data_IF_976784402098
#
_entry.id   IF_976784402098
#
_cell.length_a   1.000
_cell.length_b   1.000
_cell.length_c   1.000
_cell.angle_alpha   90.00
_cell.angle_beta   90.00
_cell.angle_gamma   90.00
#
_symmetry.space_group_name_H-M   'P 1'
#
loop_
_entity.id
_entity.type
_entity.pdbx_description
1 polymer ?
#
# COMPACT_ATOMS: atom_id res chain seq x y z
N UNK A 1 23.88 8.11 14.45
CA UNK A 1 23.24 7.59 13.02
C UNK A 1 22.22 6.80 13.95
N UNK A 2 20.66 7.09 13.28
CA UNK A 2 19.46 6.93 13.75
C UNK A 2 19.66 5.72 13.10
N UNK A 3 20.07 4.36 13.77
CA UNK A 3 19.86 2.87 13.08
C UNK A 3 18.35 2.67 13.31
N UNK A 4 17.61 2.93 12.34
CA UNK A 4 15.74 2.31 12.41
C UNK A 4 16.11 0.81 12.26
N UNK A 5 16.17 -0.29 13.50
CA UNK A 5 16.78 -1.37 13.75
C UNK A 5 15.53 -2.02 13.08
N UNK A 6 15.14 -2.68 11.85
CA UNK A 6 13.87 -3.35 11.09
C UNK A 6 14.41 -4.83 12.25
N UNK A 7 12.77 -5.05 12.34
CA UNK A 7 12.69 -6.37 12.57
C UNK A 7 13.32 -7.73 11.50
N UNK A 8 14.05 -8.24 12.30
CA UNK A 8 14.66 -9.62 11.30
C UNK A 8 14.01 -10.91 10.68
N UNK A 9 12.92 -11.17 11.40
CA UNK A 9 11.79 -11.78 11.41
C UNK A 9 10.09 -11.25 10.66
N UNK A 10 9.64 -11.99 9.62
CA UNK A 10 8.45 -11.89 8.99
C UNK A 10 7.50 -11.69 9.58
N UNK A 11 7.28 -12.23 11.54
CA UNK A 11 6.37 -12.01 12.55
C UNK A 11 6.71 -10.36 13.04
N UNK A 12 7.97 -10.15 13.29
CA UNK A 12 8.21 -9.04 13.99
C UNK A 12 7.78 -7.76 12.82
N UNK A 13 7.91 -7.95 11.77
CA UNK A 13 7.31 -7.06 10.69
C UNK A 13 5.88 -7.00 10.72
N UNK A 14 5.17 -8.14 10.72
CA UNK A 14 3.85 -8.89 10.93
C UNK A 14 3.48 -7.33 12.48
N UNK A 15 3.97 -7.93 13.08
CA UNK A 15 3.79 -7.43 14.66
C UNK A 15 3.97 -5.72 14.57
N UNK A 16 4.75 -5.48 13.90
CA UNK A 16 5.17 -3.82 13.96
C UNK A 16 4.13 -3.25 12.59
N UNK A 17 3.63 -3.73 11.62
CA UNK A 17 2.71 -3.19 10.93
C UNK A 17 1.15 -3.51 11.52
N UNK A 18 0.72 -4.52 12.51
CA UNK A 18 -0.07 -4.46 13.07
C UNK A 18 -0.45 -3.38 13.77
N UNK A 19 0.70 -3.36 14.77
CA UNK A 19 1.35 -2.30 15.81
C UNK A 19 0.56 -0.42 15.01
N UNK A 20 1.70 -0.35 13.59
CA UNK A 20 1.05 1.12 13.14
C UNK A 20 -0.39 1.05 12.90
N UNK A 21 -1.05 -0.17 11.88
CA UNK A 21 -2.58 0.09 11.98
C UNK A 21 -3.11 0.25 13.07
N UNK A 22 -2.84 -0.19 14.18
CA UNK A 22 -3.86 0.14 15.44
C UNK A 22 -3.45 1.12 15.55
N UNK A 23 -2.54 1.73 16.06
CA UNK A 23 -2.10 3.09 15.94
C UNK A 23 -2.37 4.35 15.06
N UNK A 24 -3.01 3.93 13.83
CA UNK A 24 -3.64 4.19 12.78
C UNK A 24 -5.43 4.80 13.13
N UNK A 25 -5.78 3.76 13.36
CA UNK A 25 -7.06 3.63 13.84
C UNK A 25 -7.63 4.59 15.04
N UNK A 26 -6.38 4.61 16.23
CA UNK A 26 -6.52 4.97 17.34
C UNK A 26 -6.69 6.93 16.66
N UNK A 27 -5.44 6.95 16.44
CA UNK A 27 -5.73 8.19 15.48
C UNK A 27 -7.08 8.49 15.33
N UNK A 28 -7.78 8.04 14.16
CA UNK A 28 -8.36 8.42 13.15
C UNK A 28 -10.05 8.32 14.32
N UNK A 29 -9.61 8.08 15.28
CA UNK A 29 -11.26 7.65 16.33
C UNK A 29 -10.50 9.15 17.79
N UNK A 30 -9.43 9.78 17.65
CA UNK A 30 -9.13 10.63 18.30
C UNK A 30 -9.72 11.84 17.23
N UNK A 31 -9.34 11.92 15.99
CA UNK A 31 -9.90 13.10 15.35
C UNK A 31 -11.29 12.80 15.15
N UNK A 32 -11.92 12.11 15.30
CA UNK A 32 -13.42 11.49 15.11
C UNK A 32 -14.33 12.42 16.32
N UNK A 33 -13.31 12.80 17.46
CA UNK A 33 -13.89 13.36 18.66
C UNK A 33 -13.80 15.40 18.45
N UNK A 34 -14.85 15.82 18.98
CA UNK A 34 -14.55 17.44 19.00
C UNK A 34 -13.92 17.82 19.23
N UNK A 35 -13.17 18.76 19.10
CA UNK A 35 -11.47 18.99 20.40
C UNK A 35 -10.44 19.11 19.73
N UNK A 36 -10.29 19.09 18.32
CA UNK A 36 -8.82 19.05 17.54
C UNK A 36 -7.56 19.76 18.48
N UNK A 37 -6.69 19.29 18.56
CA UNK A 37 -5.30 19.87 19.50
C UNK A 37 -5.07 20.01 18.19
N UNK A 38 -3.77 21.30 18.10
CA UNK A 38 -2.57 21.81 16.81
C UNK A 38 -2.52 20.42 16.34
N UNK A 39 -1.25 19.39 17.46
CA UNK A 39 -0.88 18.29 16.57
C UNK A 39 -1.97 17.61 15.77
N UNK A 40 -2.88 17.70 15.98
CA UNK A 40 -3.68 16.61 15.60
C UNK A 40 -3.90 16.45 13.64
N UNK A 41 -4.36 18.32 13.83
CA UNK A 41 -4.32 19.14 12.41
C UNK A 41 -3.19 18.64 11.15
N UNK A 42 -1.88 18.38 12.08
CA UNK A 42 -0.93 18.10 11.48
C UNK A 42 -0.40 16.46 10.81
N UNK A 43 -1.48 15.92 11.54
CA UNK A 43 -1.18 14.03 11.73
C UNK A 43 -2.57 13.89 10.88
N UNK A 44 -3.38 14.42 10.80
CA UNK A 44 -4.22 13.62 9.89
C UNK A 44 -4.52 13.51 8.50
N UNK A 45 -3.49 14.86 7.54
CA UNK A 45 -3.09 14.88 6.49
C UNK A 45 -2.37 13.29 5.91
N UNK A 46 -1.14 13.19 6.60
CA UNK A 46 -0.33 11.83 6.77
C UNK A 46 -1.32 11.01 7.18
N UNK A 47 -2.05 10.71 7.80
CA UNK A 47 -2.90 9.43 7.54
C UNK A 47 -3.90 8.94 6.77
N UNK A 48 -4.56 9.97 6.40
CA UNK A 48 -5.48 10.17 5.62
C UNK A 48 -5.01 9.38 4.26
N UNK A 49 -3.59 10.08 3.86
CA UNK A 49 -3.18 10.34 2.80
C UNK A 49 -2.85 8.43 2.93
N UNK A 50 -2.13 8.15 3.86
CA UNK A 50 -1.48 6.48 3.62
C UNK A 50 -2.73 5.52 3.68
N UNK A 51 -3.81 5.76 4.42
CA UNK A 51 -4.93 4.95 4.45
C UNK A 51 -5.73 5.09 3.22
N UNK A 52 -6.21 6.16 2.43
CA UNK A 52 -6.54 6.01 1.25
C UNK A 52 -5.75 5.82 0.15
N UNK A 53 -4.61 5.93 0.27
CA UNK A 53 -3.28 5.89 -0.84
C UNK A 53 -3.23 3.97 -0.56
N UNK A 54 -3.34 3.49 0.62
CA UNK A 54 -3.49 1.84 0.11
C UNK A 54 -4.41 1.38 -0.10
N UNK A 55 -5.61 1.73 0.63
CA UNK A 55 -7.13 1.72 -0.34
C UNK A 55 -7.10 1.13 -1.92
N UNK A 56 -6.85 2.92 -2.20
CA UNK A 56 -7.13 3.21 -3.60
C UNK A 56 -6.24 2.53 -4.25
N UNK A 57 -4.84 1.96 -4.06
CA UNK A 57 -3.90 1.76 -5.05
C UNK A 57 -4.18 -0.43 -4.95
N UNK A 58 -4.49 -0.38 -3.29
CA UNK A 58 -4.49 -2.12 -3.34
C UNK A 58 -6.10 -2.28 -4.38
N UNK A 59 -7.40 -1.63 -4.41
CA UNK A 59 -8.33 -1.63 -4.93
C UNK A 59 -8.44 -1.65 -5.91
N UNK A 60 -7.28 -0.98 -6.98
CA UNK A 60 -7.61 -0.55 -8.06
C UNK A 60 -6.61 -1.36 -9.05
N UNK A 61 -5.68 -2.16 -8.51
CA UNK A 61 -4.80 -3.27 -8.42
C UNK A 61 -5.29 -4.57 -8.78
N UNK A 62 -5.92 -4.88 -7.80
CA UNK A 62 -7.18 -6.26 -7.81
C UNK A 62 -8.23 -5.62 -8.38
N UNK A 63 -8.41 -4.47 -9.58
CA UNK A 63 -9.42 -4.58 -10.19
C UNK A 63 -8.71 -4.93 -11.26
N UNK A 64 -7.55 -4.24 -11.70
CA UNK A 64 -6.69 -4.51 -12.82
C UNK A 64 -6.55 -5.81 -12.88
N UNK A 65 -5.87 -6.57 -12.55
CA UNK A 65 -5.62 -8.32 -12.35
C UNK A 65 -6.25 -9.08 -12.42
N UNK A 66 -8.01 -9.02 -11.77
CA UNK A 66 -9.60 -9.52 -12.33
C UNK A 66 -9.55 -8.58 -13.40
N UNK A 67 -9.82 -7.92 -13.70
CA UNK A 67 -10.01 -7.27 -15.10
C UNK A 67 -9.35 -8.13 -15.98
N UNK A 68 -8.07 -7.55 -16.57
CA UNK A 68 -7.38 -8.36 -17.35
C UNK A 68 -6.80 -9.57 -17.11
N UNK A 69 -7.21 -10.68 -16.16
CA UNK A 69 -7.49 -12.36 -15.88
C UNK A 69 -8.41 -12.59 -16.43
N UNK A 70 -9.62 -11.60 -16.67
CA UNK A 70 -10.81 -12.60 -16.78
C UNK A 70 -11.31 -11.68 -18.53
N UNK A 71 -10.32 -10.90 -19.22
CA UNK A 71 -10.38 -10.45 -20.17
C UNK A 71 -9.67 -11.21 -21.50
N UNK A 72 -8.00 -11.52 -20.67
CA UNK A 72 -7.50 -12.32 -21.50
C UNK A 72 -7.16 -13.73 -21.45
N UNK A 73 -7.22 -14.26 -20.65
CA UNK A 73 -7.11 -15.70 -19.90
C UNK A 73 -8.78 -16.41 -19.46
N UNK A 74 -9.12 -16.06 -18.98
CA UNK A 74 -11.07 -16.68 -18.75
C UNK A 74 -11.68 -16.80 -19.95
N UNK A 75 -11.55 -15.95 -20.57
CA UNK A 75 -12.46 -15.78 -21.56
C UNK A 75 -12.27 -16.75 -22.99
N UNK A 76 -10.82 -16.98 -22.90
CA UNK A 76 -10.01 -18.19 -23.49
C UNK A 76 -10.26 -19.61 -23.10
N UNK A 77 -10.84 -19.92 -21.82
CA UNK A 77 -10.85 -20.85 -21.19
C UNK A 77 -10.11 -21.34 -20.88
N UNK A 78 -8.79 -20.34 -20.42
CA UNK A 78 -7.30 -20.50 -20.02
C UNK A 78 -7.11 -20.19 -18.52
N UNK A 79 -7.74 -20.71 -17.71
CA UNK A 79 -7.82 -20.81 -16.00
C UNK A 79 -6.16 -20.85 -15.32
N UNK A 80 -5.32 -21.96 -15.94
CA UNK A 80 -4.26 -22.09 -15.38
C UNK A 80 -3.04 -22.40 -16.35
N UNK A 81 -1.98 -21.62 -16.60
CA UNK A 81 -1.12 -21.51 -17.50
C UNK A 81 0.00 -20.94 -17.01
N UNK A 82 1.68 -20.84 -17.15
CA UNK A 82 2.82 -19.90 -17.37
C UNK A 82 2.28 -18.56 -17.79
N UNK A 83 1.67 -18.23 -18.94
CA UNK A 83 0.74 -17.01 -18.73
C UNK A 83 0.08 -16.27 -17.52
N UNK A 84 -0.36 -17.08 -17.08
CA UNK A 84 -1.50 -16.55 -16.37
C UNK A 84 -0.13 -16.05 -14.80
N UNK A 85 0.73 -17.39 -14.39
CA UNK A 85 1.22 -16.60 -13.80
C UNK A 85 2.40 -16.14 -13.86
N UNK A 86 2.89 -15.59 -15.60
CA UNK A 86 3.96 -14.24 -15.79
C UNK A 86 2.74 -13.19 -15.64
N UNK A 87 1.43 -12.79 -15.84
CA UNK A 87 0.79 -11.76 -15.82
C UNK A 87 0.66 -11.50 -14.44
N UNK A 88 0.76 -12.30 -13.22
CA UNK A 88 0.14 -12.02 -11.82
C UNK A 88 1.45 -11.59 -11.50
N UNK A 89 2.96 -11.88 -11.86
CA UNK A 89 4.09 -11.52 -11.15
C UNK A 89 4.61 -10.06 -12.19
N UNK A 90 4.27 -10.05 -13.74
CA UNK A 90 3.59 -8.74 -13.92
C UNK A 90 3.47 -7.51 -12.86
N UNK A 91 2.02 -7.75 -12.39
CA UNK A 91 1.16 -6.77 -11.52
C UNK A 91 1.28 -7.07 -10.74
N UNK A 92 2.25 -7.74 -9.81
CA UNK A 92 2.81 -7.71 -8.52
C UNK A 92 4.58 -7.46 -8.61
N UNK A 93 4.81 -6.51 -9.66
CA UNK A 93 5.70 -5.81 -9.64
C UNK A 93 5.49 -4.59 -10.68
N UNK A 94 6.62 -3.37 -10.45
CA UNK A 94 6.75 -2.11 -11.27
C UNK A 94 6.58 -2.27 -13.12
N UNK A 95 6.80 -3.51 -12.99
CA UNK A 95 7.00 -3.90 -14.93
C UNK A 95 5.64 -3.63 -15.13
N UNK A 96 4.42 -4.07 -14.56
CA UNK A 96 2.64 -4.71 -14.89
C UNK A 96 2.13 -2.78 -14.94
N UNK A 97 2.78 -2.23 -14.12
CA UNK A 97 2.33 -0.60 -14.06
C UNK A 97 3.15 0.14 -15.48
N UNK A 98 3.85 0.09 -15.51
CA UNK A 98 4.50 0.75 -16.84
C UNK A 98 4.29 0.11 -17.82
N UNK A 99 3.89 -1.32 -18.35
CA UNK A 99 3.39 -1.71 -19.63
C UNK A 99 1.73 -1.38 -19.72
N UNK A 100 0.72 -0.80 -18.38
CA UNK A 100 -0.29 -0.77 -18.05
C UNK A 100 0.06 1.27 -18.37
N UNK A 101 0.86 2.24 -18.08
CA UNK A 101 0.46 2.87 -18.37
C UNK A 101 1.32 3.37 -19.96
N UNK A 102 2.19 2.54 -20.21
CA UNK A 102 2.68 2.51 -22.14
C UNK A 102 1.55 2.56 -22.51
N UNK A 103 0.81 1.07 -21.94
CA UNK A 103 -0.75 0.66 -22.89
C UNK A 103 -1.71 2.67 -23.01
N UNK A 104 -1.76 3.07 -21.72
CA UNK A 104 -2.72 4.00 -22.00
C UNK A 104 -2.13 5.26 -22.53
N UNK A 105 -0.53 5.76 -22.66
CA UNK A 105 0.21 6.77 -23.36
C UNK A 105 -0.27 5.87 -25.12
N UNK A 106 0.17 4.80 -25.37
CA UNK A 106 0.06 4.49 -26.58
C UNK A 106 -1.87 4.48 -27.26
N UNK A 107 -2.62 4.48 -26.32
CA UNK A 107 -4.35 4.49 -26.48
C UNK A 107 -4.72 3.34 -26.80
N UNK A 108 -3.78 1.79 -26.55
CA UNK A 108 -3.99 0.76 -26.17
C UNK A 108 -5.11 0.59 -25.22
N UNK A 109 -4.95 1.01 -23.70
CA UNK A 109 -6.00 0.74 -22.90
C UNK A 109 -6.61 2.42 -22.45
N UNK A 110 -8.04 2.31 -22.10
CA UNK A 110 -8.82 3.17 -22.17
C UNK A 110 -7.97 4.65 -21.17
N UNK A 111 -8.03 5.82 -20.99
CA UNK A 111 -7.94 6.73 -19.96
C UNK A 111 -9.25 6.77 -19.18
N UNK A 112 -9.65 5.93 -18.26
CA UNK A 112 -11.25 6.34 -17.29
C UNK A 112 -10.56 6.93 -16.34
N UNK A 113 -11.39 7.21 -15.54
CA UNK A 113 -11.13 8.04 -14.02
C UNK A 113 -10.34 7.00 -13.24
N UNK A 114 -10.58 5.83 -13.20
CA UNK A 114 -9.44 4.73 -12.47
C UNK A 114 -8.22 4.71 -12.95
N UNK A 115 -8.29 4.88 -14.16
CA UNK A 115 -6.75 5.27 -14.46
C UNK A 115 -6.05 6.38 -14.49
N UNK A 116 -6.75 7.15 -14.55
CA UNK A 116 -6.62 8.62 -13.94
C UNK A 116 -5.97 8.35 -12.02
N UNK A 117 -7.09 7.99 -11.36
CA UNK A 117 -6.72 8.03 -10.04
C UNK A 117 -5.57 6.81 -9.71
N UNK A 118 -5.61 6.21 -10.37
CA UNK A 118 -4.20 5.08 -10.77
C UNK A 118 -2.55 5.98 -10.63
N UNK A 119 -2.76 6.42 -11.74
CA UNK A 119 -1.57 7.35 -12.35
C UNK A 119 -1.07 8.39 -11.05
N UNK A 120 -2.21 9.16 -10.74
CA UNK A 120 -2.43 10.00 -9.80
C UNK A 120 -1.74 9.40 -8.27
N UNK A 121 -2.25 8.16 -8.01
CA UNK A 121 -1.65 7.87 -6.38
C UNK A 121 -0.15 6.89 -6.60
N UNK A 122 0.24 6.81 -7.90
CA UNK A 122 1.31 5.88 -8.33
C UNK A 122 2.25 7.38 -7.91
N UNK A 123 1.80 8.36 -8.93
CA UNK A 123 2.66 9.49 -9.10
C UNK A 123 2.83 10.34 -7.72
N UNK A 124 2.28 9.90 -6.58
CA UNK A 124 2.00 10.43 -5.58
C UNK A 124 3.17 9.42 -4.09
N UNK A 125 3.11 8.25 -4.62
CA UNK A 125 3.78 7.04 -3.99
C UNK A 125 5.40 7.12 -4.25
N UNK A 126 5.88 7.09 -5.78
CA UNK A 126 6.71 6.53 -5.83
C UNK A 126 8.06 7.65 -5.35
N UNK A 127 7.96 9.21 -5.74
CA UNK A 127 8.28 10.06 -5.26
C UNK A 127 8.70 10.33 -3.66
N UNK A 128 7.74 10.61 -3.05
CA UNK A 128 7.94 9.99 -1.37
C UNK A 128 8.86 8.80 -1.19
N UNK A 129 8.93 7.77 -1.82
CA UNK A 129 9.64 6.82 -1.41
C UNK A 129 11.15 7.17 -1.76
N UNK A 130 11.22 7.62 -2.95
CA UNK A 130 12.71 8.02 -3.09
C UNK A 130 13.29 9.69 -2.62
N UNK A 131 12.40 9.94 -2.11
CA UNK A 131 12.26 11.14 -0.97
C UNK A 131 12.88 10.82 0.14
N UNK A 132 12.02 9.59 0.60
CA UNK A 132 12.71 9.05 1.92
C UNK A 132 14.12 8.44 2.09
N UNK A 133 14.49 7.47 0.58
CA UNK A 133 15.81 7.14 0.68
C UNK A 133 16.89 7.85 0.52
N UNK A 134 16.43 9.18 -0.08
CA UNK A 134 17.55 10.13 -0.54
C UNK A 134 17.77 11.04 1.40
N UNK A 135 16.68 11.56 2.12
CA UNK A 135 16.79 11.78 3.18
C UNK A 135 17.24 11.15 4.40
N UNK A 136 17.10 9.93 4.48
CA UNK A 136 16.91 9.12 5.86
C UNK A 136 17.96 8.17 5.37
N UNK A 137 18.40 7.38 4.57
CA UNK A 137 19.32 6.29 4.46
C UNK A 137 20.40 7.01 3.08
N UNK A 138 20.31 7.82 2.48
CA UNK A 138 21.49 8.93 1.61
C UNK A 138 22.32 8.00 1.02
N UNK A 139 21.58 6.86 0.38
CA UNK A 139 23.00 6.12 -0.26
C UNK A 139 21.65 4.78 -1.13
N UNK A 140 21.79 4.47 -2.13
CA UNK A 140 21.02 3.88 -3.11
C UNK A 140 21.18 2.30 -2.99
N UNK A 141 21.04 1.51 -1.98
CA UNK A 141 21.74 -0.07 -2.22
C UNK A 141 20.68 -0.82 -3.12
N UNK A 142 20.96 -1.93 -3.83
CA UNK A 142 19.87 -3.07 -4.09
C UNK A 142 19.16 -3.42 -3.34
N UNK A 143 19.30 -3.49 -1.94
CA UNK A 143 18.13 -3.27 -0.78
C UNK A 143 17.08 -2.60 -1.04
N UNK A 144 16.81 -1.50 -1.38
CA UNK A 144 16.39 -0.62 -1.80
C UNK A 144 15.16 -0.69 -3.00
N UNK A 145 16.04 -1.14 -3.85
CA UNK A 145 15.32 -1.53 -5.52
C UNK A 145 14.07 -2.55 -5.25
N UNK A 146 14.63 -4.07 -4.00
CA UNK A 146 13.25 -4.52 -4.05
C UNK A 146 11.74 -3.90 -4.14
N UNK A 147 11.67 -3.34 -2.67
CA UNK A 147 10.47 -2.72 -2.43
C UNK A 147 9.92 -1.26 -3.06
N UNK A 148 10.68 -1.12 -4.16
CA UNK A 148 10.53 -0.21 -5.04
C UNK A 148 9.45 -1.07 -6.29
N UNK A 149 10.48 -2.11 -6.58
CA UNK A 149 9.90 -2.97 -7.84
C UNK A 149 8.44 -3.41 -7.38
N UNK A 150 8.12 -4.25 -6.30
CA UNK A 150 7.36 -4.69 -5.70
C UNK A 150 7.25 -3.90 -4.20
N UNK A 151 6.40 -2.76 -5.09
CA UNK A 151 5.81 -1.65 -4.33
C UNK A 151 4.41 -2.10 -4.09
N UNK A 152 3.62 -2.74 -4.72
CA UNK A 152 2.02 -3.24 -5.06
C UNK A 152 1.93 -4.09 -3.96
N UNK A 153 2.56 -5.35 -3.68
CA UNK A 153 2.14 -6.62 -2.77
C UNK A 153 2.34 -5.70 -1.27
N UNK A 154 3.31 -4.66 -1.27
CA UNK A 154 3.28 -3.57 -0.08
C UNK A 154 2.24 -2.82 0.31
N UNK A 155 1.58 -2.78 -1.34
CA UNK A 155 0.00 -1.87 -0.44
C UNK A 155 -1.10 -2.52 -0.55
N UNK A 156 -1.01 -3.92 -1.23
CA UNK A 156 -2.19 -5.01 -0.49
C UNK A 156 -1.95 -5.34 0.93
N UNK A 157 -0.52 -5.78 1.59
CA UNK A 157 -0.48 -6.63 2.43
C UNK A 157 -0.95 -5.25 3.80
N UNK A 158 -0.56 -3.59 3.24
CA UNK A 158 -1.28 -2.57 4.17
C UNK A 158 -2.65 -2.65 4.00
N UNK A 159 -3.16 -3.11 3.29
CA UNK A 159 -4.47 -3.07 2.78
C UNK A 159 -5.19 -3.92 3.76
N UNK A 160 -4.67 -5.29 3.88
CA UNK A 160 -4.80 -6.72 4.18
C UNK A 160 -5.29 -6.03 5.61
N UNK A 161 -4.11 -5.43 6.06
CA UNK A 161 -3.61 -5.39 7.45
C UNK A 161 -4.50 -4.36 8.18
N UNK A 162 -4.95 -3.35 7.87
CA UNK A 162 -5.91 -2.41 7.71
C UNK A 162 -7.58 -3.06 8.11
N UNK A 163 -7.95 -3.92 6.49
CA UNK A 163 -9.03 -4.53 6.82
C UNK A 163 -9.28 -5.27 8.10
N UNK A 164 -8.12 -6.10 8.37
CA UNK A 164 -8.11 -6.98 9.59
C UNK A 164 -8.09 -6.36 10.76
N UNK A 165 -7.64 -5.32 10.63
CA UNK A 165 -8.22 -4.31 12.33
C UNK A 165 -8.95 -3.14 12.25
N UNK A 166 -9.92 -3.00 11.26
CA UNK A 166 -11.68 -2.66 11.24
C UNK A 166 -12.66 -2.60 12.28
N UNK A 167 -12.40 -4.17 12.64
CA UNK A 167 -13.26 -4.82 13.85
C UNK A 167 -13.07 -3.78 15.27
N UNK A 168 -11.97 -3.56 15.49
CA UNK A 168 -11.12 -2.92 16.51
C UNK A 168 -11.81 -1.20 16.58
N UNK A 169 -12.08 -1.12 15.06
CA UNK A 169 -12.85 1.04 15.27
C UNK A 169 -14.13 0.64 15.96
N UNK A 170 -14.60 -0.78 16.32
CA UNK A 170 -16.15 -0.72 16.78
C UNK A 170 -16.09 -1.38 18.62
N UNK A 171 -14.76 -1.73 18.87
CA UNK A 171 -14.37 -1.82 20.16
C UNK A 171 -14.33 -0.51 21.36
N UNK A 172 -14.83 -0.47 22.05
CA UNK A 172 -15.04 0.44 23.02
C UNK A 172 -13.81 0.01 24.17
N UNK A 173 -12.98 -1.19 24.22
CA UNK A 173 -12.18 -1.74 24.93
C UNK A 173 -10.57 -0.93 24.55
N UNK A 174 -10.62 0.30 25.21
CA UNK A 174 -9.08 0.81 24.86
C UNK A 174 -8.00 -0.39 25.79
N UNK A 175 -7.34 -1.35 25.88
CA UNK A 175 -6.26 -2.25 25.92
C UNK A 175 -4.95 -1.65 25.69
N UNK A 176 -4.72 -0.81 26.58
CA UNK A 176 -2.87 -0.11 26.63
C UNK A 176 -2.39 -1.23 26.52
N UNK A 177 -2.37 -2.16 25.84
CA UNK A 177 -1.31 -3.11 24.73
C UNK A 177 0.08 -2.75 24.64
N UNK A 178 0.24 -1.38 24.70
CA UNK A 178 1.88 -0.90 24.85
C UNK A 178 2.58 -1.06 26.34
N UNK A 179 2.01 -1.67 27.35
CA UNK A 179 2.94 -1.70 28.26
C UNK A 179 3.73 -3.24 27.79
N UNK A 180 5.04 -2.27 27.51
CA UNK A 180 6.11 -3.35 27.41
C UNK A 180 6.16 -4.43 28.48
N UNK A 181 5.64 -5.54 28.94
CA UNK A 181 5.90 -6.71 29.99
C UNK A 181 6.68 -6.09 30.47
N UNK A 182 7.32 -5.54 31.57
CA UNK A 182 7.60 -5.70 32.71
C UNK A 182 8.36 -7.14 33.06
#
# INVERSE_FOLDING_TARGET
IAETVMPSDPKGVLRQRTRFARGMIHMFKRHLRFGMRAIDMYTLPIFLFTYIQAVIMGSFTLYQIISGYMSYFASQGVYFSSGVARFLFEWLSIVGFIRWAAGIFSGTAPLDAIAIAGILATLLSYPLYFLAIAMFDKKFDLRHAIPLFFMFPFWLLIMAIYILCTPELFSNKQYNRWKKNE
#
